data_IF_627803716073
#
_entry.id   IF_627803716073
#
_cell.length_a   1.000
_cell.length_b   1.000
_cell.length_c   1.000
_cell.angle_alpha   90.00
_cell.angle_beta   90.00
_cell.angle_gamma   90.00
#
_symmetry.space_group_name_H-M   'P 1'
#
loop_
_entity.id
_entity.type
_entity.pdbx_description
1 polymer ?
#
# COMPACT_ATOMS: atom_id res chain seq x y z
N UNK A 1 17.36 -39.41 8.80
CA UNK A 1 17.66 -38.16 7.21
C UNK A 1 18.63 -39.80 6.53
N UNK A 2 19.42 -40.34 7.24
CA UNK A 2 20.22 -42.05 6.43
C UNK A 2 19.51 -42.92 5.43
N UNK A 3 17.84 -42.84 6.18
CA UNK A 3 17.26 -43.22 5.38
C UNK A 3 16.84 -43.26 3.83
N UNK A 4 16.99 -41.83 3.72
CA UNK A 4 16.61 -40.50 2.47
C UNK A 4 17.63 -40.82 2.06
N UNK A 5 19.01 -40.88 2.45
CA UNK A 5 20.96 -40.53 1.38
C UNK A 5 20.77 -42.11 0.87
N UNK A 6 20.55 -43.08 1.96
CA UNK A 6 20.64 -44.82 1.71
C UNK A 6 19.82 -45.75 1.15
N UNK A 7 18.91 -45.27 1.03
CA UNK A 7 17.63 -45.52 1.10
C UNK A 7 17.58 -46.93 1.70
N UNK A 8 16.60 -48.12 1.38
CA UNK A 8 16.43 -49.48 1.98
C UNK A 8 16.31 -50.82 1.27
N UNK A 9 17.18 -51.49 1.98
CA UNK A 9 16.97 -52.61 0.87
C UNK A 9 15.89 -53.48 1.36
N UNK A 10 15.26 -54.07 0.06
CA UNK A 10 14.49 -54.93 -0.01
C UNK A 10 14.28 -55.93 -0.76
N UNK A 11 14.35 -57.13 -0.15
CA UNK A 11 14.17 -58.74 -0.79
C UNK A 11 13.47 -58.57 -1.95
N UNK A 12 14.05 -59.44 -3.04
CA UNK A 12 13.31 -59.40 -4.89
C UNK A 12 13.05 -60.80 -4.47
N UNK A 13 12.02 -61.52 -4.75
CA UNK A 13 11.45 -62.77 -4.27
C UNK A 13 10.74 -63.38 -5.82
N UNK A 14 11.07 -64.41 -6.43
CA UNK A 14 10.81 -65.16 -7.72
C UNK A 14 10.35 -66.64 -7.04
N UNK A 15 9.65 -67.09 -7.73
CA UNK A 15 8.96 -68.90 -7.37
C UNK A 15 9.33 -68.81 -6.10
N UNK A 16 9.03 -68.29 -4.88
CA UNK A 16 9.43 -68.48 -3.59
C UNK A 16 10.60 -68.69 -3.03
N UNK A 17 11.89 -68.44 -3.59
CA UNK A 17 12.83 -68.07 -3.50
C UNK A 17 13.36 -66.51 -3.20
N UNK A 18 14.24 -66.21 -2.46
CA UNK A 18 14.94 -64.81 -2.47
C UNK A 18 15.85 -65.25 -3.28
N UNK A 19 15.67 -64.18 -4.96
CA UNK A 19 16.78 -63.86 -5.95
C UNK A 19 17.94 -63.15 -5.73
N UNK A 20 17.24 -61.76 -4.77
CA UNK A 20 18.76 -61.02 -4.48
C UNK A 20 17.85 -59.81 -3.70
N UNK A 21 18.58 -58.59 -3.56
CA UNK A 21 17.95 -57.39 -2.78
C UNK A 21 18.17 -55.99 -3.76
N UNK A 22 16.44 -55.03 -3.55
CA UNK A 22 17.22 -53.44 -4.26
C UNK A 22 17.04 -53.11 -3.16
N UNK A 23 17.53 -51.53 -4.27
CA UNK A 23 17.76 -49.96 -3.34
C UNK A 23 16.61 -49.53 -3.13
N UNK A 24 15.88 -49.00 -2.17
CA UNK A 24 14.44 -48.18 -2.40
C UNK A 24 15.08 -46.85 -1.92
N UNK A 25 14.97 -45.60 -2.85
CA UNK A 25 14.90 -44.56 -2.33
C UNK A 25 13.69 -44.06 -1.74
N UNK A 26 13.70 -42.93 -0.92
CA UNK A 26 12.76 -42.42 -0.71
C UNK A 26 12.38 -40.99 -0.85
N UNK A 27 12.30 -40.39 -2.01
CA UNK A 27 12.68 -39.10 -2.72
C UNK A 27 12.10 -38.12 -2.40
N UNK A 28 10.71 -38.75 -1.84
CA UNK A 28 9.56 -37.83 -0.93
C UNK A 28 9.87 -36.86 -0.22
N UNK A 29 10.74 -38.15 0.68
CA UNK A 29 11.21 -37.66 2.09
C UNK A 29 12.73 -36.69 1.91
N UNK A 30 13.61 -37.39 0.85
CA UNK A 30 14.69 -36.28 0.30
C UNK A 30 14.79 -35.00 -0.26
N UNK A 31 13.35 -34.88 -0.83
CA UNK A 31 12.86 -33.52 -1.69
C UNK A 31 12.20 -32.79 -0.25
N UNK A 32 11.64 -33.37 0.93
CA UNK A 32 10.91 -32.57 1.95
C UNK A 32 12.07 -31.90 2.36
N UNK A 33 13.17 -32.64 2.87
CA UNK A 33 14.50 -32.17 3.44
C UNK A 33 15.22 -31.25 2.40
N UNK A 34 15.25 -31.39 1.00
CA UNK A 34 16.02 -30.72 0.35
C UNK A 34 15.36 -29.35 0.47
N UNK A 35 13.68 -29.28 -0.18
CA UNK A 35 12.87 -28.04 0.22
C UNK A 35 13.12 -27.18 1.38
N UNK A 36 13.00 -27.50 2.38
CA UNK A 36 13.15 -26.84 3.19
C UNK A 36 14.98 -26.03 3.57
N UNK A 37 15.73 -27.05 3.38
CA UNK A 37 17.32 -26.96 3.67
C UNK A 37 17.84 -26.04 2.82
N UNK A 38 17.38 -25.99 1.34
CA UNK A 38 17.88 -25.12 0.19
C UNK A 38 16.62 -24.47 -0.46
N UNK A 39 15.61 -23.42 -0.13
CA UNK A 39 14.73 -23.62 -0.20
C UNK A 39 14.44 -22.43 -2.04
N UNK A 40 15.75 -21.78 -1.75
CA UNK A 40 15.79 -20.97 -3.22
C UNK A 40 16.27 -22.50 -4.16
N UNK A 41 16.83 -23.11 -4.06
CA UNK A 41 16.87 -23.97 -5.36
C UNK A 41 15.77 -25.11 -5.32
N UNK A 42 15.27 -25.62 -4.37
CA UNK A 42 14.42 -27.21 -4.84
C UNK A 42 13.04 -26.55 -4.47
N UNK A 43 12.64 -25.05 -3.97
CA UNK A 43 11.26 -24.54 -4.09
C UNK A 43 10.85 -23.78 -4.73
N UNK A 44 11.75 -23.97 -6.25
CA UNK A 44 10.76 -23.56 -7.59
C UNK A 44 9.49 -23.54 -7.90
N UNK A 45 9.07 -24.86 -7.63
CA UNK A 45 7.92 -25.34 -8.08
C UNK A 45 6.21 -24.92 -7.40
N UNK A 46 6.75 -24.35 -6.02
CA UNK A 46 5.46 -24.04 -5.14
C UNK A 46 5.27 -22.48 -4.99
N UNK A 47 6.51 -22.02 -4.69
CA UNK A 47 5.89 -19.87 -4.98
C UNK A 47 5.38 -19.47 -6.13
N UNK A 48 6.37 -20.08 -7.19
CA UNK A 48 5.14 -19.77 -8.74
C UNK A 48 3.96 -20.23 -8.93
N UNK A 49 3.62 -21.08 -7.90
CA UNK A 49 2.46 -21.87 -8.03
C UNK A 49 1.40 -21.28 -6.64
N UNK A 50 1.74 -20.28 -5.64
CA UNK A 50 1.09 -19.95 -4.63
C UNK A 50 -0.41 -18.89 -5.34
N UNK A 51 -1.34 -19.90 -4.74
CA UNK A 51 -2.71 -20.25 -5.04
C UNK A 51 -3.14 -19.19 -5.68
N UNK A 52 -3.59 -18.75 -6.72
CA UNK A 52 -4.37 -17.82 -7.43
C UNK A 52 -5.13 -17.08 -6.34
N UNK A 53 -5.95 -17.60 -6.01
CA UNK A 53 -6.68 -17.18 -4.81
C UNK A 53 -6.08 -16.12 -3.60
N UNK A 54 -5.08 -17.22 -3.26
CA UNK A 54 -4.15 -16.28 -2.11
C UNK A 54 -3.38 -15.09 -2.90
N UNK A 55 -3.22 -14.81 -3.86
CA UNK A 55 -3.04 -13.70 -4.88
C UNK A 55 -3.98 -12.62 -4.98
N UNK A 56 -5.36 -12.96 -5.39
CA UNK A 56 -6.43 -12.52 -5.67
C UNK A 56 -6.96 -11.85 -4.07
N UNK A 57 -6.84 -12.26 -2.76
CA UNK A 57 -7.12 -11.94 -1.88
C UNK A 57 -5.96 -10.59 -1.65
N UNK A 58 -4.74 -11.13 -1.88
CA UNK A 58 -3.56 -10.07 -1.42
C UNK A 58 -3.90 -8.53 -2.67
N UNK A 59 -4.33 -8.87 -3.30
CA UNK A 59 -4.89 -7.47 -4.40
C UNK A 59 -6.03 -7.20 -3.71
N UNK A 60 -7.05 -7.95 -3.03
CA UNK A 60 -7.96 -7.10 -2.83
C UNK A 60 -7.88 -6.41 -1.51
N UNK A 61 -6.91 -6.92 -0.94
CA UNK A 61 -6.45 -6.43 1.11
C UNK A 61 -5.56 -5.08 0.39
N UNK A 62 -4.91 -5.23 -0.44
CA UNK A 62 -3.85 -3.62 -1.22
C UNK A 62 -5.08 -2.78 -1.80
N UNK A 63 -5.95 -3.14 -2.05
CA UNK A 63 -6.93 -1.93 -2.66
C UNK A 63 -7.56 -1.41 -1.48
N UNK A 64 -7.71 -2.21 -0.74
CA UNK A 64 -8.83 -1.56 0.86
C UNK A 64 -7.63 -0.66 1.59
N UNK A 65 -6.61 -1.21 1.77
CA UNK A 65 -5.29 -0.04 2.60
C UNK A 65 -5.23 0.80 1.77
N UNK A 66 -5.00 1.11 0.22
CA UNK A 66 -4.95 2.09 -0.48
C UNK A 66 -6.14 3.01 -0.26
N UNK A 67 -7.39 2.81 -0.44
CA UNK A 67 -8.84 3.30 -0.14
C UNK A 67 -8.89 4.08 1.31
N UNK A 68 -8.52 3.22 1.91
CA UNK A 68 -8.34 3.37 3.62
C UNK A 68 -7.48 4.78 3.29
N UNK A 69 -6.16 4.67 2.99
CA UNK A 69 -5.14 5.55 3.28
C UNK A 69 -5.44 6.77 2.04
N UNK A 70 -6.04 6.45 1.01
CA UNK A 70 -6.42 7.51 0.01
C UNK A 70 -7.36 8.44 0.65
N UNK A 71 -8.94 7.97 1.72
CA UNK A 71 -9.98 8.91 2.48
C UNK A 71 -8.98 9.62 3.11
N UNK A 72 -8.06 8.99 4.08
CA UNK A 72 -7.40 9.46 5.14
C UNK A 72 -6.69 10.83 4.72
N UNK A 73 -6.06 10.56 3.86
CA UNK A 73 -5.29 11.80 3.02
C UNK A 73 -6.05 12.65 2.60
N UNK A 74 -7.07 12.59 1.94
CA UNK A 74 -8.10 13.35 1.79
C UNK A 74 -9.08 14.17 2.13
N UNK A 75 -9.19 13.61 3.57
CA UNK A 75 -9.54 14.31 4.75
C UNK A 75 -8.48 15.63 5.38
N UNK A 76 -7.27 14.79 5.40
CA UNK A 76 -6.17 15.74 5.98
C UNK A 76 -6.38 16.84 5.07
N UNK A 77 -6.21 16.70 3.95
CA UNK A 77 -6.07 17.86 2.56
C UNK A 77 -7.31 18.57 2.49
N UNK A 78 -8.56 18.20 2.58
CA UNK A 78 -9.76 18.68 3.10
C UNK A 78 -10.39 19.88 4.08
N UNK A 79 -9.28 19.60 5.25
CA UNK A 79 -9.23 20.85 6.05
C UNK A 79 -8.15 21.62 6.22
N UNK A 80 -7.13 20.62 5.60
CA UNK A 80 -5.86 22.31 4.72
C UNK A 80 -6.37 23.60 3.84
N UNK A 81 -7.15 22.76 2.71
CA UNK A 81 -8.10 23.15 2.03
C UNK A 81 -9.06 24.42 2.18
N UNK A 82 -9.84 23.83 3.62
CA UNK A 82 -10.36 24.73 4.27
C UNK A 82 -10.24 26.08 4.91
N UNK A 83 -8.86 25.80 5.42
CA UNK A 83 -8.12 26.43 6.19
C UNK A 83 -7.56 27.79 5.59
N UNK A 84 -7.16 26.92 4.18
CA UNK A 84 -6.42 27.74 3.42
C UNK A 84 -7.76 28.55 2.89
N UNK A 85 -9.01 28.35 2.37
CA UNK A 85 -10.19 29.45 1.98
C UNK A 85 -10.46 30.38 2.72
N UNK A 86 -10.56 30.12 4.24
CA UNK A 86 -11.02 30.95 5.31
C UNK A 86 -9.73 32.02 5.84
N UNK A 87 -8.60 31.90 5.33
CA UNK A 87 -7.32 33.03 5.42
C UNK A 87 -7.83 33.66 4.22
N UNK A 88 -7.93 32.66 2.97
CA UNK A 88 -8.15 33.92 1.48
C UNK A 88 -9.60 35.09 2.05
N UNK A 89 -10.64 34.04 2.56
CA UNK A 89 -11.53 35.04 2.61
C UNK A 89 -11.61 36.26 3.76
N UNK A 90 -11.05 35.95 4.63
CA UNK A 90 -10.45 36.77 5.66
C UNK A 90 -9.38 38.03 5.24
N UNK A 91 -8.60 37.84 4.27
CA UNK A 91 -7.48 38.69 3.59
C UNK A 91 -8.94 39.79 2.72
N UNK A 92 -10.01 39.51 1.70
CA UNK A 92 -10.65 39.60 0.92
C UNK A 92 -11.64 40.89 1.34
N UNK A 93 -11.83 40.22 2.44
CA UNK A 93 -12.70 40.92 3.36
C UNK A 93 -11.83 42.31 4.46
N UNK A 94 -10.86 42.14 4.44
CA UNK A 94 -9.91 42.88 5.07
C UNK A 94 -9.61 44.18 3.85
N UNK A 95 -8.79 43.49 2.51
CA UNK A 95 -8.87 44.31 1.12
C UNK A 95 -10.49 45.31 1.10
N UNK A 96 -11.61 44.45 1.43
CA UNK A 96 -12.93 45.47 0.81
C UNK A 96 -13.18 46.22 2.01
N UNK A 97 -12.74 45.89 3.27
CA UNK A 97 -13.38 47.26 4.40
C UNK A 97 -11.86 48.24 3.96
N UNK A 98 -10.67 48.16 3.61
CA UNK A 98 -9.73 48.93 3.26
C UNK A 98 -10.48 49.91 2.12
N UNK A 99 -10.84 49.19 1.04
CA UNK A 99 -11.35 50.02 -0.11
C UNK A 99 -12.71 50.82 0.10
N UNK A 100 -13.33 50.80 1.14
CA UNK A 100 -14.83 51.12 1.58
C UNK A 100 -14.40 52.23 2.33
N UNK A 101 -13.31 52.31 3.38
CA UNK A 101 -12.66 53.34 4.28
C UNK A 101 -11.71 54.14 3.30
N UNK A 102 -10.70 53.50 1.83
CA UNK A 102 -10.28 54.72 1.21
C UNK A 102 -11.87 55.50 0.40
N UNK A 103 -12.66 55.09 -0.13
CA UNK A 103 -13.55 56.06 -0.69
C UNK A 103 -14.51 56.97 0.38
N UNK A 104 -14.71 56.52 1.46
CA UNK A 104 -15.55 57.36 2.55
C UNK A 104 -14.39 58.48 2.96
N UNK A 105 -13.23 58.40 2.89
CA UNK A 105 -12.18 59.54 2.89
C UNK A 105 -12.02 60.19 1.62
N UNK A 106 -11.99 59.89 0.62
CA UNK A 106 -12.37 60.55 -0.59
C UNK A 106 -13.54 61.47 -0.64
N UNK A 107 -14.54 60.57 -0.53
CA UNK A 107 -15.80 61.51 0.05
C UNK A 107 -15.88 62.54 1.01
N UNK A 108 -15.22 62.17 1.52
CA UNK A 108 -14.96 63.45 3.17
C UNK A 108 -14.22 64.27 2.61
N UNK A 109 -13.14 64.44 2.24
CA UNK A 109 -12.63 65.30 1.02
C UNK A 109 -12.99 66.32 0.38
N UNK A 110 -13.88 65.98 -0.23
CA UNK A 110 -14.46 66.27 -1.49
C UNK A 110 -15.89 67.27 -0.61
N UNK A 111 -16.55 66.78 0.50
CA UNK A 111 -17.26 67.55 1.04
C UNK A 111 -17.29 68.36 1.42
N UNK A 112 -16.14 68.94 1.94
CA UNK A 112 -14.93 70.21 2.41
C UNK A 112 -14.31 71.13 1.85
N UNK A 113 -13.55 70.48 0.42
CA UNK A 113 -13.15 71.87 -0.79
C UNK A 113 -15.02 71.96 -1.37
N UNK A 114 -15.91 71.71 -1.40
CA UNK A 114 -17.26 72.32 -1.62
C UNK A 114 -17.58 73.47 -0.23
N UNK A 115 -17.49 73.84 0.62
CA UNK A 115 -17.89 74.71 1.71
C UNK A 115 -16.81 75.53 1.58
N UNK A 116 -16.03 75.87 1.11
CA UNK A 116 -15.24 77.35 1.71
C UNK A 116 -14.92 78.16 0.40
N UNK A 117 -16.09 77.80 -0.51
CA UNK A 117 -16.20 78.96 -2.19
C UNK A 117 -17.10 79.59 -1.56
N UNK A 118 -18.73 79.48 -0.50
CA UNK A 118 -19.64 80.64 -0.26
C UNK A 118 -19.52 81.79 0.48
N UNK A 119 -18.09 81.91 1.08
CA UNK A 119 -17.91 82.91 1.74
C UNK A 119 -17.21 83.98 1.23
#
# INVERSE_FOLDING_TARGET
>A
MERALHGVEVPVYHFGAVVGTRRVYNDRLLMFLLRNRAPKRFAADSWQNADAATRSLLERLKREWRAEWEAEQEAIRAEESERALASLDAKLELMHQRHLAAQARKLEWQGDDGRDEEG
#
